data_IF_262538745121
#
_entry.id   IF_262538745121
#
_cell.length_a   1.000
_cell.length_b   1.000
_cell.length_c   1.000
_cell.angle_alpha   90.00
_cell.angle_beta   90.00
_cell.angle_gamma   90.00
#
_symmetry.space_group_name_H-M   'P 1'
#
loop_
_entity.id
_entity.type
_entity.pdbx_description
1 polymer ?
#
# COMPACT_ATOMS: atom_id res chain seq x y z
N UNK A 1 -14.18 12.35 -12.63
CA UNK A 1 -12.95 12.83 -12.72
C UNK A 1 -12.82 13.20 -14.17
N UNK A 2 -12.25 14.52 -14.48
CA UNK A 2 -12.36 15.36 -15.61
C UNK A 2 -10.70 15.09 -16.11
N UNK A 3 -10.45 14.49 -17.48
CA UNK A 3 -8.93 14.87 -17.85
C UNK A 3 -8.96 15.35 -19.50
N UNK A 4 -7.53 15.98 -19.42
CA UNK A 4 -7.31 16.85 -20.44
C UNK A 4 -5.56 16.63 -20.31
N UNK A 5 -5.73 16.80 -22.06
CA UNK A 5 -4.41 16.33 -22.85
C UNK A 5 -3.89 17.45 -23.75
N UNK A 6 -2.82 17.69 -22.98
CA UNK A 6 -2.16 18.79 -23.90
C UNK A 6 -0.85 18.91 -24.43
N UNK A 7 -0.82 19.34 -25.71
CA UNK A 7 0.53 19.21 -26.76
C UNK A 7 1.16 20.10 -25.84
N UNK A 8 2.83 20.11 -25.35
CA UNK A 8 3.64 20.50 -24.50
C UNK A 8 4.40 21.22 -25.89
N UNK A 9 4.73 22.26 -25.75
CA UNK A 9 5.35 23.59 -26.91
C UNK A 9 6.41 24.44 -25.94
N UNK A 10 7.18 23.98 -26.11
CA UNK A 10 9.09 24.48 -25.86
C UNK A 10 8.68 26.74 -25.91
N UNK A 11 8.14 26.86 -26.95
CA UNK A 11 8.28 28.11 -27.50
C UNK A 11 7.13 29.02 -27.09
N UNK A 12 5.88 28.23 -26.78
CA UNK A 12 3.90 28.79 -27.10
C UNK A 12 3.48 28.05 -25.78
N UNK A 13 2.26 28.56 -25.70
CA UNK A 13 1.99 27.84 -24.14
C UNK A 13 1.20 26.70 -24.81
N UNK A 14 0.84 25.64 -23.81
CA UNK A 14 0.47 24.28 -24.05
C UNK A 14 -1.11 24.57 -24.33
N UNK A 15 -1.12 23.18 -25.97
CA UNK A 15 -2.29 23.42 -26.47
C UNK A 15 -3.08 22.55 -25.83
N UNK A 16 -4.28 22.55 -25.36
CA UNK A 16 -5.18 21.67 -24.90
C UNK A 16 -5.75 20.70 -26.45
N UNK A 17 -5.09 19.36 -26.81
CA UNK A 17 -5.79 18.74 -27.97
C UNK A 17 -6.95 17.52 -27.28
N UNK A 18 -7.28 17.14 -26.45
CA UNK A 18 -8.04 16.15 -26.22
C UNK A 18 -8.41 16.26 -24.73
N UNK A 19 -10.27 15.96 -24.50
CA UNK A 19 -10.18 15.65 -22.64
C UNK A 19 -11.62 14.47 -23.00
N UNK A 20 -11.69 14.49 -21.62
CA UNK A 20 -12.81 13.08 -21.55
C UNK A 20 -13.45 13.55 -20.04
N UNK A 21 -14.60 13.17 -19.64
CA UNK A 21 -15.03 12.89 -18.34
C UNK A 21 -15.54 11.35 -17.77
N UNK A 22 -14.30 11.08 -16.74
CA UNK A 22 -14.59 9.73 -16.42
C UNK A 22 -15.17 9.25 -14.97
N UNK A 23 -16.36 8.60 -15.27
CA UNK A 23 -17.22 8.27 -14.17
C UNK A 23 -16.56 7.32 -13.11
N UNK A 24 -15.92 7.81 -12.30
CA UNK A 24 -14.97 6.44 -11.45
C UNK A 24 -16.12 5.46 -10.72
N UNK A 25 -16.34 4.17 -11.20
CA UNK A 25 -16.84 3.03 -10.41
C UNK A 25 -16.71 2.76 -9.40
N UNK A 26 -18.06 2.82 -8.65
CA UNK A 26 -18.40 2.53 -7.31
C UNK A 26 -17.17 1.73 -6.75
N UNK A 27 -17.14 -0.03 -7.13
CA UNK A 27 -16.42 -0.83 -7.40
C UNK A 27 -14.88 -0.75 -6.83
N UNK A 28 -14.34 0.80 -7.39
CA UNK A 28 -12.63 1.47 -7.32
C UNK A 28 -12.36 1.68 -5.84
N UNK A 29 -13.71 2.43 -4.98
CA UNK A 29 -13.78 2.78 -4.35
C UNK A 29 -13.98 1.65 -2.95
N UNK A 30 -14.06 0.08 -3.73
CA UNK A 30 -13.82 -0.62 -2.44
C UNK A 30 -12.45 -1.29 -2.96
N UNK A 31 -11.60 -1.25 -3.56
CA UNK A 31 -10.54 -1.54 -3.65
C UNK A 31 -10.11 -2.38 -4.26
N UNK A 32 -11.10 -2.32 -5.98
CA UNK A 32 -10.80 -2.89 -7.18
C UNK A 32 -10.39 -2.29 -8.12
N UNK A 33 -9.63 -2.95 -8.66
CA UNK A 33 -8.96 -2.37 -10.05
C UNK A 33 -9.60 -2.03 -11.27
N UNK A 34 -10.29 -0.92 -11.97
CA UNK A 34 -10.83 -0.79 -12.87
C UNK A 34 -9.94 -0.58 -14.02
N UNK A 35 -10.03 -1.10 -15.02
CA UNK A 35 -9.19 -0.87 -16.54
C UNK A 35 -10.19 -0.75 -17.42
N UNK A 36 -10.02 0.56 -18.44
CA UNK A 36 -10.95 0.85 -19.86
C UNK A 36 -10.50 2.00 -20.59
N UNK A 37 -10.64 1.77 -21.76
CA UNK A 37 -10.32 2.61 -22.84
C UNK A 37 -11.70 3.80 -23.12
N UNK A 38 -11.19 4.69 -22.68
CA UNK A 38 -12.03 6.41 -23.10
C UNK A 38 -12.17 6.55 -24.16
N UNK A 39 -12.79 6.86 -25.01
CA UNK A 39 -13.28 7.90 -26.09
C UNK A 39 -12.73 9.49 -25.96
N UNK A 40 -11.96 10.31 -26.31
CA UNK A 40 -11.33 11.32 -26.45
C UNK A 40 -12.31 12.45 -27.36
N UNK A 41 -12.67 14.01 -26.67
CA UNK A 41 -13.04 15.26 -27.19
C UNK A 41 -12.30 16.09 -27.53
N UNK A 42 -12.58 16.80 -28.82
CA UNK A 42 -11.49 17.70 -28.34
C UNK A 42 -12.12 18.63 -30.17
N UNK A 43 -11.00 18.73 -30.88
CA UNK A 43 -11.20 20.30 -31.93
C UNK A 43 -11.64 19.22 -33.19
N UNK A 44 -12.37 17.85 -32.95
CA UNK A 44 -11.94 17.13 -34.41
C UNK A 44 -13.63 16.90 -33.82
N UNK A 45 -14.63 16.77 -32.39
CA UNK A 45 -15.50 16.64 -32.11
C UNK A 45 -15.97 16.23 -30.95
N UNK A 46 -16.61 15.66 -30.16
CA UNK A 46 -16.90 14.15 -29.46
C UNK A 46 -16.65 13.07 -29.91
N UNK A 47 -15.71 12.53 -28.68
CA UNK A 47 -15.61 10.98 -29.63
C UNK A 47 -14.81 10.72 -30.25
N UNK A 48 -13.70 11.90 -31.03
CA UNK A 48 -13.09 11.73 -32.14
C UNK A 48 -11.87 12.14 -32.02
N UNK A 49 -11.19 12.43 -31.30
CA UNK A 49 -9.85 12.66 -30.89
C UNK A 49 -8.92 11.30 -31.00
N UNK A 50 -9.56 10.26 -30.43
CA UNK A 50 -8.80 8.78 -30.37
C UNK A 50 -9.37 8.38 -29.16
N UNK A 51 -8.97 7.36 -28.45
CA UNK A 51 -9.04 6.99 -26.75
C UNK A 51 -7.73 6.78 -26.27
N UNK A 52 -7.91 7.03 -24.95
CA UNK A 52 -6.54 6.57 -23.63
C UNK A 52 -7.42 5.18 -22.70
N UNK A 53 -5.84 4.48 -22.50
CA UNK A 53 -6.44 3.44 -21.77
C UNK A 53 -5.70 4.31 -20.49
N UNK A 54 -7.35 3.90 -19.23
CA UNK A 54 -6.81 4.56 -18.15
C UNK A 54 -7.16 2.95 -17.02
N UNK A 55 -6.58 2.82 -15.90
CA UNK A 55 -6.12 1.89 -15.03
C UNK A 55 -6.33 2.75 -13.91
N UNK A 56 -7.45 2.61 -12.79
CA UNK A 56 -7.58 2.80 -11.45
C UNK A 56 -7.97 1.74 -10.94
N UNK A 57 -7.22 2.71 -9.38
CA UNK A 57 -7.11 1.79 -8.16
C UNK A 57 -7.42 2.69 -6.91
N UNK A 58 -7.67 2.29 -6.28
CA UNK A 58 -8.55 3.18 -4.98
C UNK A 58 -7.86 2.54 -3.68
N UNK A 59 -6.95 3.24 -2.59
CA UNK A 59 -6.83 2.73 -1.63
C UNK A 59 -6.75 3.61 -0.61
N UNK A 60 -8.01 3.31 0.48
CA UNK A 60 -7.76 3.88 1.50
C UNK A 60 -6.69 3.46 2.84
N UNK A 61 -5.68 3.23 2.98
CA UNK A 61 -4.44 3.41 3.73
C UNK A 61 -4.63 4.99 4.92
N UNK A 62 -5.07 4.24 6.15
CA UNK A 62 -4.62 5.54 7.15
C UNK A 62 -3.22 5.63 7.48
N UNK A 63 -3.03 6.70 7.02
CA UNK A 63 -1.72 7.69 7.22
C UNK A 63 -1.60 7.20 8.98
N UNK A 64 -1.24 6.03 9.23
CA UNK A 64 -0.62 5.35 10.01
C UNK A 64 0.51 7.12 10.70
N UNK A 65 0.10 7.71 11.61
CA UNK A 65 0.98 8.82 12.14
C UNK A 65 2.31 8.20 12.56
N UNK A 66 3.74 8.68 11.69
CA UNK A 66 5.10 7.80 12.17
C UNK A 66 5.28 7.85 13.87
N UNK A 67 4.41 7.30 14.63
CA UNK A 67 4.49 7.40 16.27
C UNK A 67 6.32 6.52 16.25
N UNK A 68 7.20 7.89 16.26
CA UNK A 68 8.54 7.93 16.84
C UNK A 68 8.58 7.09 18.54
N UNK A 69 8.79 5.84 18.57
CA UNK A 69 8.80 5.45 19.94
C UNK A 69 9.31 6.58 20.56
N UNK A 70 8.31 6.95 21.40
CA UNK A 70 8.95 7.58 22.87
C UNK A 70 9.92 7.28 23.55
N UNK A 71 11.46 7.33 23.55
CA UNK A 71 12.11 6.70 24.32
C UNK A 71 12.03 6.94 25.82
N UNK A 72 11.84 6.06 26.45
CA UNK A 72 11.35 6.03 27.80
C UNK A 72 12.59 7.07 28.38
N UNK A 73 11.78 7.93 29.70
CA UNK A 73 12.99 8.35 30.48
C UNK A 73 13.82 7.71 31.28
N UNK A 74 14.93 7.90 31.20
CA UNK A 74 15.87 6.92 31.71
C UNK A 74 16.24 7.89 33.14
N UNK A 75 16.46 7.45 34.18
CA UNK A 75 16.91 8.07 35.52
C UNK A 75 18.31 7.78 35.96
N UNK A 76 19.11 8.24 36.30
CA UNK A 76 20.10 7.77 36.73
C UNK A 76 20.19 7.91 38.26
N UNK A 77 20.22 6.56 38.83
CA UNK A 77 20.51 7.06 40.74
C UNK A 77 22.04 7.01 40.87
N UNK A 78 21.88 8.00 41.78
CA UNK A 78 23.33 7.97 42.20
C UNK A 78 23.83 6.53 43.04
N UNK A 79 24.67 5.92 42.42
CA UNK A 79 25.02 4.73 43.36
C UNK A 79 25.21 3.48 42.59
N UNK A 80 24.44 3.13 41.57
CA UNK A 80 24.17 2.19 41.12
C UNK A 80 24.26 2.45 39.41
N UNK A 81 25.46 1.93 38.95
CA UNK A 81 26.05 2.24 37.52
C UNK A 81 24.67 1.44 36.49
N UNK A 82 23.56 1.06 36.53
CA UNK A 82 22.32 0.67 35.84
C UNK A 82 21.31 1.51 35.28
N UNK A 83 20.62 1.84 34.61
CA UNK A 83 19.30 2.79 34.15
C UNK A 83 18.31 1.60 35.18
N UNK A 84 17.72 2.83 35.72
CA UNK A 84 15.98 2.44 36.15
C UNK A 84 15.30 2.54 35.48
N UNK A 85 14.95 1.88 34.74
CA UNK A 85 13.33 2.11 33.88
C UNK A 85 12.01 2.42 35.37
N UNK A 86 11.85 3.91 35.28
CA UNK A 86 10.37 4.03 35.86
C UNK A 86 8.99 3.77 35.16
N UNK A 87 8.56 3.14 35.20
CA UNK A 87 6.92 2.94 34.68
C UNK A 87 6.24 4.07 35.41
N UNK A 88 5.43 4.58 34.66
CA UNK A 88 4.65 6.06 35.33
C UNK A 88 3.54 5.34 36.09
N UNK A 89 3.16 6.56 37.42
CA UNK A 89 2.48 5.94 37.93
C UNK A 89 0.74 5.47 37.29
N UNK A 90 0.49 4.40 37.49
CA UNK A 90 -1.14 3.80 36.71
C UNK A 90 -1.84 4.54 37.85
N UNK A 91 -2.66 5.50 37.40
CA UNK A 91 -4.08 5.49 38.15
C UNK A 91 -4.81 4.75 37.75
N UNK A 92 -5.77 3.25 39.37
CA UNK A 92 -6.27 2.53 39.04
C UNK A 92 -7.60 3.13 38.84
N UNK A 93 -7.77 2.54 37.56
CA UNK A 93 -9.10 2.03 37.07
C UNK A 93 -9.21 0.36 37.14
N UNK A 94 -10.61 0.22 36.86
CA UNK A 94 -10.53 -1.45 37.51
C UNK A 94 -10.12 -2.05 36.57
N UNK A 95 -8.96 -3.21 36.18
CA UNK A 95 -8.68 -3.74 35.39
C UNK A 95 -9.81 -4.99 35.42
N UNK A 96 -10.67 -5.52 34.27
CA UNK A 96 -11.09 -6.66 33.79
C UNK A 96 -9.83 -7.02 33.19
N UNK A 97 -9.62 -8.29 33.33
CA UNK A 97 -8.56 -8.94 32.83
C UNK A 97 -8.34 -8.89 31.29
N UNK A 98 -7.35 -8.25 30.85
CA UNK A 98 -6.92 -8.40 29.40
C UNK A 98 -5.52 -8.69 29.59
N UNK A 99 -5.14 -10.08 29.11
CA UNK A 99 -3.78 -10.71 29.22
C UNK A 99 -3.26 -9.53 28.01
N UNK A 100 -1.95 -9.16 28.10
CA UNK A 100 -1.26 -8.55 26.68
C UNK A 100 -1.31 -9.34 25.51
N UNK A 101 -2.05 -8.97 24.44
CA UNK A 101 -1.71 -9.91 23.41
C UNK A 101 -0.49 -9.85 22.56
N UNK A 102 0.59 -10.10 22.82
CA UNK A 102 1.92 -10.33 21.90
C UNK A 102 1.40 -10.34 20.54
N UNK A 103 1.15 -9.42 20.18
CA UNK A 103 1.05 -9.48 18.55
C UNK A 103 2.37 -10.31 18.28
N UNK A 104 1.89 -11.73 17.43
CA UNK A 104 3.19 -12.58 16.85
C UNK A 104 3.32 -11.54 15.20
N UNK A 105 4.74 -11.30 15.41
CA UNK A 105 5.22 -11.24 14.12
C UNK A 105 4.29 -11.83 13.17
N UNK A 106 3.70 -11.31 11.60
CA UNK A 106 3.08 -12.12 10.46
C UNK A 106 4.41 -13.42 10.05
N UNK A 107 3.43 -14.59 10.28
CA UNK A 107 4.11 -15.81 9.93
C UNK A 107 3.84 -16.14 8.78
N UNK A 108 4.55 -16.04 8.05
CA UNK A 108 3.47 -16.99 6.38
C UNK A 108 2.95 -18.06 7.05
N UNK A 109 1.46 -18.17 6.83
CA UNK A 109 0.42 -19.35 7.17
C UNK A 109 1.20 -20.18 5.86
N UNK A 110 1.13 -21.50 6.28
CA UNK A 110 1.26 -22.97 6.00
C UNK A 110 -0.36 -22.53 4.24
N UNK A 111 -0.90 -22.18 5.09
CA UNK A 111 -2.18 -21.95 3.60
C UNK A 111 -1.15 -20.82 2.42
N UNK A 112 -0.79 -19.85 2.84
CA UNK A 112 -0.31 -19.19 1.94
C UNK A 112 0.74 -19.03 1.50
N UNK A 113 1.60 -20.02 1.53
CA UNK A 113 3.13 -20.92 1.02
C UNK A 113 2.49 -21.37 -0.03
N UNK A 114 1.20 -22.63 0.58
CA UNK A 114 0.77 -23.31 -0.90
C UNK A 114 0.29 -22.98 -1.86
N UNK A 115 -0.37 -21.70 -1.26
CA UNK A 115 -1.09 -20.95 -2.46
C UNK A 115 -0.13 -20.52 -3.44
N UNK A 116 0.83 -19.77 -3.06
CA UNK A 116 2.14 -18.91 -3.84
C UNK A 116 2.20 -20.06 -4.45
N UNK A 117 3.01 -21.62 -4.08
CA UNK A 117 3.38 -22.31 -4.78
C UNK A 117 2.46 -22.61 -5.82
N UNK A 118 0.75 -22.92 -5.45
CA UNK A 118 0.03 -23.39 -6.50
C UNK A 118 0.18 -22.06 -7.85
N UNK A 119 0.46 -21.13 -7.40
CA UNK A 119 0.35 -20.30 -8.68
C UNK A 119 1.82 -20.16 -8.91
N UNK A 120 2.90 -20.87 -9.07
CA UNK A 120 4.15 -20.51 -9.53
C UNK A 120 4.85 -22.18 -8.70
N UNK A 121 4.37 -22.68 -9.64
CA UNK A 121 5.07 -24.28 -9.21
C UNK A 121 6.45 -24.37 -9.81
N UNK A 122 7.42 -23.39 -10.26
CA UNK A 122 8.27 -23.51 -10.52
C UNK A 122 9.41 -22.91 -9.89
N UNK A 123 9.09 -21.81 -8.76
CA UNK A 123 9.59 -21.05 -7.80
C UNK A 123 9.64 -22.23 -6.52
N UNK A 124 11.08 -21.91 -6.40
CA UNK A 124 11.38 -22.80 -5.19
C UNK A 124 10.87 -22.01 -3.73
N UNK A 125 10.47 -22.81 -2.96
CA UNK A 125 9.96 -22.55 -1.75
C UNK A 125 10.67 -21.55 -0.77
N UNK A 126 11.96 -21.36 -0.64
CA UNK A 126 12.55 -20.68 0.12
C UNK A 126 13.13 -19.31 -0.49
N UNK A 127 12.30 -18.92 -1.65
CA UNK A 127 12.83 -17.61 -2.60
C UNK A 127 11.58 -17.36 -2.14
N UNK A 128 10.28 -17.96 -1.62
CA UNK A 128 8.95 -17.67 -1.31
C UNK A 128 9.10 -16.83 -0.33
N UNK A 129 9.31 -17.80 0.69
CA UNK A 129 9.88 -17.02 2.05
C UNK A 129 9.97 -16.09 1.95
N UNK A 130 11.83 -15.59 1.29
CA UNK A 130 12.12 -14.89 1.29
C UNK A 130 11.92 -13.30 0.59
N UNK A 131 10.93 -13.63 -0.23
CA UNK A 131 9.96 -12.67 -0.91
C UNK A 131 9.04 -12.11 -0.27
N UNK A 132 8.43 -12.85 0.35
CA UNK A 132 7.34 -12.67 1.85
C UNK A 132 7.86 -11.85 2.37
N UNK A 133 8.79 -12.27 3.62
CA UNK A 133 9.97 -11.71 4.72
C UNK A 133 10.09 -10.08 3.92
N UNK A 134 10.61 -9.95 3.21
CA UNK A 134 11.16 -8.99 2.52
C UNK A 134 9.86 -7.63 2.10
N UNK A 135 8.63 -8.41 1.86
CA UNK A 135 7.16 -7.32 1.58
C UNK A 135 6.79 -7.86 2.81
N UNK A 136 7.43 -7.60 4.39
CA UNK A 136 6.86 -7.52 5.82
C UNK A 136 5.15 -8.77 5.96
N UNK A 137 5.84 -9.54 5.44
CA UNK A 137 4.37 -10.49 5.43
C UNK A 137 2.91 -10.10 4.51
N UNK A 138 3.48 -9.33 3.52
CA UNK A 138 2.53 -8.77 2.71
C UNK A 138 2.56 -10.07 1.02
N UNK A 139 1.26 -10.67 1.77
CA UNK A 139 0.72 -11.70 0.23
C UNK A 139 0.82 -10.91 -1.15
N UNK A 140 0.26 -10.47 -1.12
CA UNK A 140 0.18 -9.26 -2.40
C UNK A 140 0.90 -9.06 -3.56
N UNK A 141 1.90 -8.38 -2.15
CA UNK A 141 3.24 -7.63 -2.68
C UNK A 141 4.25 -8.88 -2.75
N UNK A 142 3.79 -9.90 -2.20
CA UNK A 142 4.88 -11.30 -2.57
C UNK A 142 4.82 -11.70 -4.13
N UNK A 143 3.19 -11.85 -4.38
CA UNK A 143 2.77 -11.98 -5.36
C UNK A 143 3.45 -11.41 -6.46
N UNK A 144 2.99 -10.10 -6.70
CA UNK A 144 3.79 -9.10 -7.30
C UNK A 144 5.41 -8.54 -7.86
N UNK A 145 5.97 -9.37 -6.77
CA UNK A 145 6.91 -9.16 -6.63
C UNK A 145 7.92 -10.51 -7.37
N UNK A 146 6.79 -11.87 -7.20
CA UNK A 146 7.51 -13.45 -8.12
C UNK A 146 6.84 -13.10 -9.44
N UNK A 147 6.10 -12.42 -9.65
CA UNK A 147 5.36 -11.90 -11.15
C UNK A 147 6.55 -11.28 -11.99
N UNK A 148 7.00 -10.20 -11.58
CA UNK A 148 8.17 -9.52 -11.88
C UNK A 148 9.24 -9.88 -12.39
N UNK A 149 9.63 -11.44 -11.41
CA UNK A 149 10.94 -12.14 -11.59
C UNK A 149 10.92 -12.90 -11.97
N UNK A 150 9.53 -13.43 -13.21
CA UNK A 150 9.32 -14.79 -14.11
C UNK A 150 8.73 -14.13 -15.29
N UNK A 151 8.45 -12.83 -15.57
CA UNK A 151 9.03 -11.97 -17.09
C UNK A 151 10.35 -12.26 -17.21
#
# INVERSE_FOLDING_TARGET
MYVEIYDECSFKMDELIAWCEIKIPERVFSGETHEEWYTLSGKQGDGLEGAIDIVLSFSNQPIQPYLYPAAAPMVMVPGRPMPIFVPPPQQQQPVVGQQPVVVPPPQLSAEELKQIQEMFPNIDTEVVKTVFEANRGNKDATINSLLQMNE
#
